data_IF_318862089259
#
_entry.id   IF_318862089259
#
_cell.length_a   1.000
_cell.length_b   1.000
_cell.length_c   1.000
_cell.angle_alpha   90.00
_cell.angle_beta   90.00
_cell.angle_gamma   90.00
#
_symmetry.space_group_name_H-M   'P 1'
#
loop_
_entity.id
_entity.type
_entity.pdbx_description
1 polymer ?
#
# COMPACT_ATOMS: atom_id res chain seq x y z
N UNK A 1 12.10 14.02 15.28
CA UNK A 1 12.88 12.45 14.16
C UNK A 1 11.76 12.83 12.65
N UNK A 2 11.94 13.11 11.59
CA UNK A 2 11.82 13.02 10.51
C UNK A 2 11.20 11.85 9.91
N UNK A 3 10.10 11.31 10.02
CA UNK A 3 9.27 10.37 9.53
C UNK A 3 9.50 10.65 7.77
N UNK A 4 10.26 10.08 7.77
CA UNK A 4 10.28 9.90 5.66
C UNK A 4 9.20 9.29 5.98
N UNK A 5 8.46 10.44 5.13
CA UNK A 5 6.95 10.29 4.40
C UNK A 5 7.32 9.52 2.65
N UNK A 6 6.26 8.22 2.69
CA UNK A 6 6.99 7.58 1.25
C UNK A 6 6.38 8.78 0.14
N UNK A 7 7.80 9.07 -0.84
CA UNK A 7 6.71 9.67 -2.26
C UNK A 7 5.77 8.96 -2.90
N UNK A 8 4.97 9.75 -3.70
CA UNK A 8 3.91 9.23 -4.24
C UNK A 8 4.46 7.45 -5.28
N UNK A 9 5.35 7.91 -5.83
CA UNK A 9 6.30 6.94 -6.16
C UNK A 9 6.19 5.70 -6.01
N UNK A 10 6.60 6.10 -4.70
CA UNK A 10 7.49 4.76 -3.71
C UNK A 10 5.39 4.01 -3.52
N UNK A 11 4.87 5.32 -2.83
CA UNK A 11 3.72 4.29 -3.06
C UNK A 11 2.66 3.91 -3.92
N UNK A 12 2.57 4.30 -4.99
CA UNK A 12 2.31 3.66 -6.66
C UNK A 12 3.04 2.60 -6.77
N UNK A 13 4.09 1.87 -6.45
CA UNK A 13 5.30 1.14 -6.83
C UNK A 13 5.12 -0.18 -5.96
N UNK A 14 4.42 0.34 -4.37
CA UNK A 14 3.78 -0.85 -3.47
C UNK A 14 2.63 -1.18 -3.56
N UNK A 15 1.81 -0.05 -4.34
CA UNK A 15 0.25 -0.87 -4.85
C UNK A 15 0.90 -1.89 -6.06
N UNK A 16 1.38 -1.28 -6.98
CA UNK A 16 1.97 -2.65 -7.71
C UNK A 16 2.22 -3.83 -7.53
N UNK A 17 3.21 -3.52 -6.72
CA UNK A 17 3.70 -4.95 -6.04
C UNK A 17 2.49 -5.86 -5.21
N UNK A 18 1.68 -5.10 -4.70
CA UNK A 18 1.09 -5.60 -3.66
C UNK A 18 -0.73 -6.06 -5.10
N UNK A 19 -0.84 -5.31 -5.93
CA UNK A 19 -1.88 -5.81 -6.68
C UNK A 19 -1.37 -7.53 -7.71
N UNK A 20 0.48 -6.92 -8.30
CA UNK A 20 0.74 -8.48 -8.83
C UNK A 20 0.41 -9.57 -7.72
N UNK A 21 0.97 -9.44 -6.60
CA UNK A 21 0.70 -10.84 -5.29
C UNK A 21 -0.66 -10.77 -5.17
N UNK A 22 -1.33 -10.82 -5.19
CA UNK A 22 -3.07 -10.75 -5.03
C UNK A 22 -3.46 -11.38 -6.33
N UNK A 23 -2.96 -11.16 -7.81
CA UNK A 23 -3.26 -11.50 -9.00
C UNK A 23 -2.77 -13.03 -9.07
N UNK A 24 -1.42 -12.97 -8.80
CA UNK A 24 -0.67 -14.31 -8.92
C UNK A 24 -1.06 -15.28 -7.96
N UNK A 25 -1.36 -14.74 -6.56
CA UNK A 25 -2.05 -15.75 -5.55
C UNK A 25 -3.05 -16.44 -6.17
N UNK A 26 -4.56 -15.74 -6.61
CA UNK A 26 -5.13 -16.53 -7.56
C UNK A 26 -5.26 -17.15 -8.41
N UNK A 27 -4.47 -16.77 -9.24
CA UNK A 27 -3.91 -17.64 -10.44
C UNK A 27 -3.12 -18.75 -10.66
N UNK A 28 -2.52 -19.14 -9.15
CA UNK A 28 -1.52 -20.30 -8.86
C UNK A 28 -2.85 -20.97 -8.41
N UNK A 29 -3.73 -21.01 -7.61
CA UNK A 29 -4.70 -21.76 -7.34
C UNK A 29 -5.81 -22.18 -7.98
N UNK A 30 -5.66 -21.45 -9.46
CA UNK A 30 -6.71 -21.55 -10.80
C UNK A 30 -6.20 -22.70 -11.67
N UNK A 31 -4.95 -22.80 -11.70
CA UNK A 31 -3.93 -23.35 -12.95
C UNK A 31 -3.56 -24.64 -12.09
N UNK A 32 -3.53 -25.02 -11.07
CA UNK A 32 -2.87 -26.47 -10.18
C UNK A 32 -3.81 -27.23 -9.94
N UNK A 33 -3.47 -28.65 -9.77
CA UNK A 33 -4.54 -29.41 -9.24
C UNK A 33 -5.31 -29.43 -8.20
N UNK A 34 -6.63 -29.69 -8.01
CA UNK A 34 -7.79 -29.11 -7.03
C UNK A 34 -6.76 -29.69 -5.93
N UNK A 35 -6.16 -29.37 -4.67
CA UNK A 35 -6.00 -29.63 -2.99
C UNK A 35 -7.01 -29.89 -2.74
N UNK A 36 -7.45 -30.49 -2.16
CA UNK A 36 -8.14 -30.98 -0.93
C UNK A 36 -8.25 -30.51 0.34
N UNK A 37 -6.84 -29.70 0.66
CA UNK A 37 -6.98 -29.25 2.00
C UNK A 37 -6.48 -27.71 1.72
N UNK A 38 -6.58 -27.14 0.78
CA UNK A 38 -6.41 -25.41 0.18
C UNK A 38 -8.06 -25.65 0.14
N UNK A 39 -8.44 -24.64 0.63
CA UNK A 39 -9.60 -23.68 0.76
C UNK A 39 -9.56 -22.80 0.08
N UNK A 40 -10.15 -22.86 -1.52
CA UNK A 40 -10.27 -21.94 -2.70
C UNK A 40 -11.03 -20.34 -1.88
N UNK A 41 -12.23 -20.38 -1.00
CA UNK A 41 -12.64 -19.38 -0.50
C UNK A 41 -11.49 -18.57 0.19
N UNK A 42 -10.73 -19.02 1.18
CA UNK A 42 -9.47 -18.45 1.80
C UNK A 42 -8.65 -17.69 0.83
N UNK A 43 -7.97 -18.37 -0.38
CA UNK A 43 -7.08 -17.72 -1.09
C UNK A 43 -7.74 -16.84 -2.06
N UNK A 44 -9.24 -16.92 -2.75
CA UNK A 44 -9.78 -16.05 -3.17
C UNK A 44 -10.01 -14.72 -1.92
N UNK A 45 -9.85 -14.76 -0.92
CA UNK A 45 -10.07 -13.75 0.45
C UNK A 45 -9.18 -13.17 0.52
N UNK A 46 -7.87 -13.73 0.68
CA UNK A 46 -6.29 -13.47 0.82
C UNK A 46 -6.08 -12.46 -0.23
N UNK A 47 -6.06 -12.92 -1.57
CA UNK A 47 -5.90 -12.50 -2.95
C UNK A 47 -6.62 -11.37 -2.94
N UNK A 48 -8.02 -10.72 -2.32
CA UNK A 48 -8.76 -9.85 -2.89
C UNK A 48 -8.08 -8.89 -1.51
N UNK A 49 -7.58 -9.26 0.09
CA UNK A 49 -6.67 -8.53 0.59
C UNK A 49 -5.61 -7.52 0.15
N UNK A 50 -5.00 -8.58 -0.60
CA UNK A 50 -3.61 -7.85 -0.93
C UNK A 50 -3.97 -6.59 -2.09
N UNK A 51 -5.20 -7.26 -3.29
CA UNK A 51 -5.17 -6.14 -4.26
C UNK A 51 -6.19 -4.96 -3.31
N UNK A 52 -6.74 -4.84 -2.03
CA UNK A 52 -7.43 -3.95 -1.52
C UNK A 52 -6.46 -3.32 -0.94
N UNK A 53 -5.52 -3.65 -0.64
CA UNK A 53 -3.81 -3.07 0.07
C UNK A 53 -3.54 -2.49 -1.19
N UNK A 54 -3.44 -3.01 -2.51
CA UNK A 54 -2.74 -2.04 -3.58
C UNK A 54 -3.57 -0.90 -3.68
N UNK A 55 -5.12 -0.65 -3.69
CA UNK A 55 -6.02 0.56 -4.08
C UNK A 55 -5.87 1.18 -3.06
N UNK A 56 -5.58 0.80 -1.46
CA UNK A 56 -5.41 1.85 -0.62
C UNK A 56 -4.08 3.03 -1.26
N UNK A 57 -2.95 2.06 -0.89
CA UNK A 57 -1.86 2.91 -1.73
C UNK A 57 -1.88 3.32 -2.85
N UNK A 58 -2.71 3.31 -3.81
CA UNK A 58 -2.71 4.17 -4.86
C UNK A 58 -3.52 5.33 -4.80
N UNK A 59 -4.65 5.27 -3.78
CA UNK A 59 -5.69 6.22 -3.22
C UNK A 59 -4.47 7.45 -2.18
N UNK A 60 -3.82 6.86 -1.39
CA UNK A 60 -2.50 7.72 -0.67
C UNK A 60 -1.67 7.98 -1.74
N UNK A 61 -1.31 7.51 -2.97
CA UNK A 61 -0.49 8.03 -3.69
C UNK A 61 -1.40 9.00 -4.47
N UNK A 62 -2.15 8.96 -4.53
CA UNK A 62 -2.90 10.21 -5.76
C UNK A 62 -3.36 11.55 -4.49
N UNK A 63 -3.22 11.43 -3.46
CA UNK A 63 -3.48 12.45 -2.61
C UNK A 63 -2.21 13.26 -2.43
N UNK A 64 -1.32 12.41 -2.51
CA UNK A 64 -0.09 12.98 -1.96
C UNK A 64 0.54 13.81 -3.19
N UNK A 65 0.43 13.43 -4.40
CA UNK A 65 0.87 13.43 -5.91
C UNK A 65 -0.26 15.28 -6.37
N UNK A 66 -1.79 14.67 -5.90
CA UNK A 66 -2.52 15.76 -6.46
C UNK A 66 -1.80 17.01 -5.52
N UNK A 67 -1.20 17.05 -4.15
CA UNK A 67 -0.82 17.57 -3.77
C UNK A 67 0.52 18.37 -3.87
N UNK A 68 1.24 17.69 -3.86
CA UNK A 68 2.64 18.29 -5.10
C UNK A 68 2.48 19.00 -6.31
N UNK A 69 1.20 18.56 -6.62
CA UNK A 69 1.34 19.38 -8.48
C UNK A 69 0.66 20.41 -8.04
N UNK A 70 -0.42 20.61 -6.76
CA UNK A 70 -0.96 22.10 -6.37
C UNK A 70 -0.12 22.77 -5.46
N UNK A 71 1.10 22.46 -4.74
CA UNK A 71 2.23 23.10 -4.61
C UNK A 71 2.63 24.04 -6.03
N UNK A 72 3.40 23.07 -6.18
CA UNK A 72 3.85 23.34 -7.70
C UNK A 72 2.90 24.69 -8.67
N UNK A 73 1.84 24.84 -8.66
CA UNK A 73 0.72 25.79 -8.97
C UNK A 73 1.20 27.24 -8.71
N UNK A 74 1.02 27.14 -7.33
CA UNK A 74 1.42 27.79 -6.52
C UNK A 74 2.83 28.78 -6.39
N UNK A 75 3.91 27.70 -6.96
CA UNK A 75 4.83 27.79 -6.75
C UNK A 75 5.04 29.40 -7.74
N UNK A 76 5.41 30.44 -7.09
CA UNK A 76 5.35 31.75 -8.43
C UNK A 76 7.24 31.74 -8.73
N UNK A 77 7.52 32.01 -9.97
CA UNK A 77 9.05 32.24 -10.52
C UNK A 77 10.01 33.20 -9.57
N UNK A 78 9.34 33.88 -8.66
CA UNK A 78 9.89 34.87 -7.99
C UNK A 78 10.21 34.35 -6.44
N UNK A 79 10.04 32.91 -6.15
CA UNK A 79 9.95 32.56 -4.37
C UNK A 79 11.37 32.35 -4.51
N UNK A 80 12.11 32.15 -3.49
CA UNK A 80 13.49 31.70 -2.75
C UNK A 80 13.42 30.36 -2.76
N UNK A 81 14.54 29.77 -2.97
CA UNK A 81 14.56 28.34 -3.01
C UNK A 81 13.91 27.80 -1.38
N UNK A 82 13.89 28.35 -0.42
CA UNK A 82 13.70 28.50 1.16
C UNK A 82 12.30 28.58 0.71
N UNK A 83 11.50 29.18 0.30
CA UNK A 83 10.16 29.47 0.20
C UNK A 83 9.54 28.53 -0.44
N UNK A 84 9.86 27.76 -1.49
CA UNK A 84 9.65 27.02 -2.49
C UNK A 84 9.28 25.29 -1.22
N UNK A 85 10.45 25.51 -0.57
CA UNK A 85 10.69 24.25 0.40
C UNK A 85 9.55 24.51 1.06
N UNK A 86 9.60 25.41 1.87
CA UNK A 86 8.39 25.46 2.82
C UNK A 86 7.03 25.53 2.75
N UNK A 87 6.61 25.89 1.10
CA UNK A 87 5.08 25.68 0.69
C UNK A 87 5.15 24.40 0.08
N UNK A 88 5.80 23.87 0.00
CA UNK A 88 5.61 22.00 -0.53
C UNK A 88 5.67 21.62 1.01
N UNK A 89 6.76 21.74 1.88
CA UNK A 89 6.10 21.43 3.01
C UNK A 89 5.26 21.40 3.86
N UNK A 90 4.33 22.55 3.81
CA UNK A 90 2.90 22.78 3.97
C UNK A 90 1.77 22.18 3.25
N UNK A 91 2.06 22.18 2.05
CA UNK A 91 1.02 21.22 1.27
C UNK A 91 0.87 19.77 1.50
N UNK A 92 2.09 19.05 1.61
CA UNK A 92 2.29 17.94 1.75
C UNK A 92 2.08 17.60 3.22
N UNK A 93 1.90 18.38 4.27
CA UNK A 93 1.77 18.43 5.61
C UNK A 93 0.40 18.21 5.64
N UNK A 94 -0.34 18.54 5.14
CA UNK A 94 -2.29 18.66 4.89
C UNK A 94 -2.69 17.73 4.31
N UNK A 95 -1.70 17.11 2.81
CA UNK A 95 -2.01 15.72 2.04
C UNK A 95 -1.95 14.82 3.49
N UNK A 96 -0.79 14.55 3.71
CA UNK A 96 -0.51 13.53 4.97
C UNK A 96 -1.75 13.01 5.89
N UNK A 97 -2.43 14.26 5.91
CA UNK A 97 -3.47 14.24 7.19
C UNK A 97 -5.07 13.29 6.21
N UNK A 98 -4.87 13.67 5.13
CA UNK A 98 -5.78 13.02 4.33
C UNK A 98 -4.92 11.49 4.44
N UNK A 99 -4.21 11.37 3.96
CA UNK A 99 -3.61 10.05 3.19
C UNK A 99 -3.18 9.02 4.77
N UNK A 100 -3.74 9.62 5.38
CA UNK A 100 -3.45 8.46 7.07
C UNK A 100 -4.18 7.54 6.46
N UNK A 101 -6.14 8.01 6.40
CA UNK A 101 -6.75 6.94 6.46
C UNK A 101 -6.53 5.87 5.28
N UNK A 102 -6.08 6.12 3.95
CA UNK A 102 -5.89 4.70 3.35
C UNK A 102 -4.53 4.32 3.77
N UNK A 103 -3.79 4.82 4.44
CA UNK A 103 -2.57 3.96 4.91
C UNK A 103 -2.68 3.04 5.90
N UNK A 104 -3.87 3.54 7.18
CA UNK A 104 -4.26 2.85 8.00
C UNK A 104 -4.89 1.77 7.66
N UNK A 105 -5.83 2.12 6.74
CA UNK A 105 -6.58 0.81 5.75
C UNK A 105 -5.81 0.44 4.95
N UNK A 106 -4.42 0.40 4.56
CA UNK A 106 -3.74 0.01 3.98
C UNK A 106 -3.30 -1.54 5.51
N UNK A 107 -2.80 -0.82 6.46
CA UNK A 107 -1.98 -1.39 7.51
C UNK A 107 -3.28 -3.00 7.68
N UNK A 108 -4.17 -2.29 7.91
CA UNK A 108 -5.48 -3.12 8.35
C UNK A 108 -5.52 -4.50 7.23
N UNK A 109 -5.44 -3.82 5.76
CA UNK A 109 -5.69 -5.02 4.87
C UNK A 109 -4.33 -6.24 4.81
N UNK A 110 -3.39 -5.58 5.37
CA UNK A 110 -2.08 -6.21 5.62
C UNK A 110 -2.10 -6.97 6.49
N UNK A 111 -2.49 -6.82 7.69
CA UNK A 111 -2.46 -7.43 9.11
C UNK A 111 -3.84 -8.45 8.47
N UNK A 112 -5.06 -8.26 8.01
CA UNK A 112 -6.12 -9.20 7.67
C UNK A 112 -5.56 -10.34 6.58
N UNK A 113 -4.71 -9.98 5.30
CA UNK A 113 -3.70 -10.95 5.04
C UNK A 113 -2.80 -11.58 5.70
N UNK A 114 -1.69 -11.29 6.74
CA UNK A 114 -1.21 -12.27 7.27
C UNK A 114 -2.19 -12.63 8.34
N UNK A 115 -3.31 -12.70 8.95
CA UNK A 115 -4.08 -13.63 10.08
C UNK A 115 -4.46 -14.55 8.94
N UNK A 116 -4.81 -14.06 7.81
CA UNK A 116 -5.37 -15.35 6.69
C UNK A 116 -5.06 -16.14 5.94
N UNK A 117 -3.10 -15.77 6.59
CA UNK A 117 -2.00 -16.85 6.39
C UNK A 117 -2.18 -18.18 7.24
N UNK A 118 -3.36 -18.95 7.54
CA UNK A 118 -3.15 -19.92 8.23
C UNK A 118 -2.62 -21.48 7.15
N UNK A 119 -1.35 -21.76 7.18
CA UNK A 119 -1.27 -22.96 7.09
C UNK A 119 0.31 -22.99 5.90
N UNK A 120 0.74 -21.87 4.72
CA UNK A 120 1.65 -21.57 3.91
C UNK A 120 2.98 -21.86 4.72
N UNK A 121 3.52 -21.52 6.53
CA UNK A 121 4.72 -21.68 6.49
C UNK A 121 3.83 -21.99 7.78
N UNK A 122 4.65 -23.21 7.91
CA UNK A 122 3.75 -24.02 9.36
C UNK A 122 4.77 -23.35 10.73
N UNK A 123 4.01 -22.39 10.90
CA UNK A 123 4.79 -21.70 12.88
C UNK A 123 5.37 -23.11 13.47
N UNK A 124 4.43 -24.02 13.42
CA UNK A 124 4.88 -24.94 14.54
C UNK A 124 6.42 -25.55 13.79
N UNK A 125 7.05 -25.61 12.74
CA UNK A 125 8.21 -26.20 12.92
C UNK A 125 9.32 -25.05 12.97
N UNK A 126 9.10 -23.31 12.40
CA UNK A 126 9.47 -22.06 13.30
C UNK A 126 9.92 -22.30 14.58
N UNK A 127 9.22 -22.49 15.20
CA UNK A 127 9.50 -21.86 16.63
C UNK A 127 9.26 -23.44 17.87
N UNK A 128 9.30 -24.53 17.08
CA UNK A 128 8.87 -25.53 17.97
C UNK A 128 10.14 -26.96 17.74
N UNK A 129 11.17 -26.92 17.55
CA UNK A 129 12.09 -27.70 16.77
C UNK A 129 13.42 -27.30 17.65
#
# INVERSE_FOLDING_TARGET
>A
MSIAIPSPSALNFLAGLFAGAGINMLTSVSTGPPDPEISTLKVALDSALWVIAAAFLTWAAHLLEAAEREADLYIAKKFNEAEKKELRQEYRSRALRRARLPLVLTGLSLVSAVLLLPGLIGWHRVLGG
#
